data_IF_578993739957
#
_entry.id   IF_578993739957
#
_cell.length_a   1.000
_cell.length_b   1.000
_cell.length_c   1.000
_cell.angle_alpha   90.00
_cell.angle_beta   90.00
_cell.angle_gamma   90.00
#
_symmetry.space_group_name_H-M   'P 1'
#
loop_
_entity.id
_entity.type
_entity.pdbx_description
1 polymer ?
#
# COMPACT_ATOMS: atom_id res chain seq x y z
N UNK A 1 -3.22 29.84 -33.79
CA UNK A 1 -4.43 28.61 -33.91
C UNK A 1 -3.70 27.89 -32.47
N UNK A 2 -3.94 28.23 -31.05
CA UNK A 2 -3.62 27.60 -30.09
C UNK A 2 -3.83 26.75 -29.85
N UNK A 3 -3.15 25.09 -29.58
CA UNK A 3 -3.61 24.28 -29.10
C UNK A 3 -3.81 23.97 -27.54
N UNK A 4 -4.45 24.18 -26.93
CA UNK A 4 -4.58 24.45 -25.59
C UNK A 4 -4.32 23.07 -24.77
N UNK A 5 -2.92 22.47 -24.75
CA UNK A 5 -2.74 20.93 -23.83
C UNK A 5 -3.95 21.01 -22.84
N UNK A 6 -5.42 20.35 -22.73
CA UNK A 6 -6.02 19.52 -21.74
C UNK A 6 -5.14 19.05 -20.70
N UNK A 7 -5.04 20.13 -19.26
CA UNK A 7 -4.66 19.77 -17.94
C UNK A 7 -5.17 18.69 -17.57
N UNK A 8 -6.21 18.20 -17.65
CA UNK A 8 -7.03 17.83 -17.36
C UNK A 8 -6.90 16.42 -17.25
N UNK A 9 -6.62 16.04 -18.39
CA UNK A 9 -5.65 14.59 -18.56
C UNK A 9 -4.41 14.45 -17.75
N UNK A 10 -3.46 15.24 -17.18
CA UNK A 10 -2.45 15.14 -16.43
C UNK A 10 -2.45 15.36 -15.05
N UNK A 11 -3.74 15.11 -15.03
CA UNK A 11 -4.26 15.40 -13.70
C UNK A 11 -4.69 14.13 -13.21
N UNK A 12 -5.02 13.35 -14.09
CA UNK A 12 -5.16 11.80 -13.61
C UNK A 12 -4.11 11.18 -14.03
N UNK A 13 -3.50 11.22 -15.27
CA UNK A 13 -1.75 10.49 -14.76
C UNK A 13 -1.42 10.47 -13.63
N UNK A 14 -1.34 11.58 -12.70
CA UNK A 14 -0.57 11.36 -11.68
C UNK A 14 -1.64 10.72 -10.34
N UNK A 15 -2.75 10.20 -10.38
CA UNK A 15 -3.47 10.06 -9.37
C UNK A 15 -3.44 8.62 -9.57
N UNK A 16 -2.33 7.47 -10.08
CA UNK A 16 -2.64 6.21 -10.28
C UNK A 16 -1.02 5.53 -9.72
N UNK A 17 -0.54 6.55 -9.69
CA UNK A 17 0.74 5.65 -8.74
C UNK A 17 1.83 6.07 -7.37
N UNK A 18 0.41 6.82 -6.77
CA UNK A 18 0.99 7.90 -5.73
C UNK A 18 -0.15 7.12 -4.26
N UNK A 19 -1.80 6.87 -4.65
CA UNK A 19 -2.54 7.01 -3.52
C UNK A 19 -2.02 6.18 -2.31
N UNK A 20 -1.06 5.05 -2.11
CA UNK A 20 -1.12 4.14 -0.94
C UNK A 20 0.47 4.91 -0.40
N UNK A 21 0.87 4.97 -0.95
CA UNK A 21 2.15 5.91 -0.48
C UNK A 21 2.03 7.36 -0.05
N UNK A 22 1.06 8.37 -0.83
CA UNK A 22 0.26 9.31 0.11
C UNK A 22 -0.33 9.11 1.47
N UNK A 23 -1.12 7.96 1.92
CA UNK A 23 -1.49 7.48 2.64
C UNK A 23 -0.65 6.99 3.98
N UNK A 24 0.31 6.29 3.52
CA UNK A 24 1.48 5.97 4.21
C UNK A 24 2.28 7.59 4.89
N UNK A 25 2.85 8.34 4.09
CA UNK A 25 3.34 9.51 4.17
C UNK A 25 2.27 10.41 5.63
N UNK A 26 1.07 10.30 4.86
CA UNK A 26 0.41 11.55 5.69
C UNK A 26 -0.03 10.31 7.37
N UNK A 27 -0.11 9.38 7.42
CA UNK A 27 0.22 8.47 8.57
C UNK A 27 0.97 8.67 9.52
N UNK A 28 2.68 8.77 8.78
CA UNK A 28 3.76 9.13 9.41
C UNK A 28 3.53 10.64 9.92
N UNK A 29 3.11 11.11 9.43
CA UNK A 29 3.11 13.15 9.79
C UNK A 29 2.17 13.05 10.56
N UNK A 30 1.08 12.63 11.22
CA UNK A 30 -0.16 12.07 12.64
C UNK A 30 -1.26 13.09 11.52
N UNK A 31 -1.20 13.05 10.12
CA UNK A 31 -2.55 13.20 9.63
C UNK A 31 -3.42 12.27 9.22
N UNK A 32 -3.92 11.47 10.48
CA UNK A 32 -4.57 10.46 10.59
C UNK A 32 -5.90 10.50 9.68
N UNK A 33 -6.53 11.31 9.66
CA UNK A 33 -7.63 11.52 8.55
C UNK A 33 -7.59 11.68 7.67
N UNK A 34 -7.01 12.39 6.73
CA UNK A 34 -6.30 11.98 5.85
C UNK A 34 -5.95 10.76 5.08
N UNK A 35 -4.88 10.23 5.98
CA UNK A 35 -4.23 8.59 5.50
C UNK A 35 -5.96 7.88 5.34
N UNK A 36 -6.95 7.67 6.84
CA UNK A 36 -7.62 6.88 6.69
C UNK A 36 -8.46 7.27 5.19
N UNK A 37 -8.74 8.32 4.97
CA UNK A 37 -9.52 8.68 3.29
C UNK A 37 -9.15 7.97 2.32
N UNK A 38 -7.68 8.25 1.96
CA UNK A 38 -6.87 7.23 1.11
C UNK A 38 -6.87 6.05 1.67
N UNK A 39 -6.99 5.32 2.26
CA UNK A 39 -7.22 3.78 2.96
C UNK A 39 -8.46 3.31 2.63
N UNK A 40 -9.13 4.09 2.71
CA UNK A 40 -10.47 3.78 2.72
C UNK A 40 -11.12 4.00 0.92
N UNK A 41 -10.27 4.87 -0.19
CA UNK A 41 -10.23 5.14 -1.36
C UNK A 41 -9.55 4.07 -1.77
N UNK A 42 -8.09 3.38 -1.32
CA UNK A 42 -7.56 2.02 -2.12
C UNK A 42 -8.38 0.87 -1.69
N UNK A 43 -8.91 0.84 -0.43
CA UNK A 43 -10.36 -0.26 -0.14
C UNK A 43 -11.05 -0.66 -1.42
N UNK A 44 -11.82 0.53 -1.75
CA UNK A 44 -12.88 0.65 -2.32
C UNK A 44 -12.50 0.25 -4.00
N UNK A 45 -11.49 1.07 -4.40
CA UNK A 45 -10.79 0.86 -5.86
C UNK A 45 -10.36 -0.62 -6.05
N UNK A 46 -9.70 -1.44 -4.80
CA UNK A 46 -9.15 -2.46 -4.76
C UNK A 46 -10.69 -3.75 -5.21
N UNK A 47 -11.70 -3.25 -4.73
CA UNK A 47 -12.95 -4.12 -5.25
C UNK A 47 -12.97 -4.22 -7.01
N UNK A 48 -13.11 -2.99 -7.20
CA UNK A 48 -13.39 -2.64 -8.95
C UNK A 48 -12.19 -3.05 -9.78
N UNK A 49 -11.42 -2.56 -9.49
CA UNK A 49 -9.75 -2.86 -10.10
C UNK A 49 -8.51 -3.12 -9.08
N UNK A 50 -7.24 -3.53 -10.02
CA UNK A 50 -6.59 -3.99 -9.02
C UNK A 50 -5.65 -2.09 -8.61
N UNK A 51 -5.28 -2.90 -7.44
CA UNK A 51 -4.69 -1.92 -6.20
C UNK A 51 -4.31 -2.53 -5.67
N UNK A 52 -2.63 -2.70 -5.16
CA UNK A 52 -1.35 -3.23 -4.48
C UNK A 52 -2.27 -3.18 -3.28
N UNK A 53 -2.33 -4.32 -2.93
CA UNK A 53 -2.84 -5.03 -1.40
C UNK A 53 -1.61 -4.72 -0.38
N UNK A 54 -0.11 -4.70 -1.23
CA UNK A 54 1.00 -4.61 -0.40
C UNK A 54 0.90 -2.79 -0.23
N UNK A 55 0.68 -2.01 -1.04
CA UNK A 55 0.41 -0.57 -0.75
C UNK A 55 -0.21 -0.83 0.58
N UNK A 56 -1.70 -0.99 0.52
CA UNK A 56 -2.91 -0.59 1.36
C UNK A 56 -2.29 -1.07 2.73
N UNK A 57 -1.29 -2.11 2.97
CA UNK A 57 -1.05 -2.74 4.37
C UNK A 57 0.40 -1.59 4.73
N UNK A 58 0.77 -1.21 3.48
CA UNK A 58 1.70 -0.08 4.06
C UNK A 58 1.10 1.22 4.64
N UNK A 59 -0.41 1.57 4.34
CA UNK A 59 -0.75 2.64 5.30
C UNK A 59 -1.18 2.56 6.67
N UNK A 60 -1.78 1.12 6.69
CA UNK A 60 -2.47 0.38 7.80
C UNK A 60 -0.89 0.12 8.82
N UNK A 61 0.32 0.09 8.36
CA UNK A 61 1.14 0.27 9.18
C UNK A 61 1.94 1.39 9.85
N UNK A 62 1.43 2.49 8.70
CA UNK A 62 1.88 3.92 8.96
C UNK A 62 0.39 4.33 10.09
N UNK A 63 -0.82 3.85 9.86
CA UNK A 63 -1.67 4.15 11.21
C UNK A 63 -1.41 2.93 12.12
N UNK A 64 -0.69 2.47 12.44
CA UNK A 64 -0.08 1.58 13.47
C UNK A 64 -1.46 0.27 13.85
N UNK A 65 -1.92 0.15 12.73
CA UNK A 65 -3.19 -1.07 12.26
C UNK A 65 -2.49 -2.38 12.07
N UNK A 66 -1.38 -2.62 12.91
CA UNK A 66 -0.52 -3.96 12.61
C UNK A 66 -0.93 -5.05 12.31
N UNK A 67 -2.22 -5.40 13.13
CA UNK A 67 -3.22 -6.96 12.47
C UNK A 67 -3.95 -6.43 11.22
N UNK A 68 -4.31 -5.49 10.85
CA UNK A 68 -4.83 -5.20 9.15
C UNK A 68 -3.58 -5.41 8.70
N UNK A 69 -2.35 -4.22 8.99
CA UNK A 69 -1.50 -4.33 7.97
C UNK A 69 -0.54 -5.95 7.14
N UNK A 70 -1.01 -6.63 8.53
CA UNK A 70 -0.90 -8.25 8.32
C UNK A 70 -1.76 -8.89 7.74
N UNK A 71 -3.25 -8.35 7.72
CA UNK A 71 -4.21 -9.19 6.67
C UNK A 71 -3.94 -8.72 5.21
N UNK A 72 -3.70 -7.74 5.15
CA UNK A 72 -3.01 -7.01 4.00
C UNK A 72 -2.35 -7.26 3.13
N UNK A 73 -0.88 -7.80 3.85
CA UNK A 73 0.30 -8.52 3.08
C UNK A 73 -0.28 -10.08 2.95
N UNK A 74 -0.76 -11.03 3.88
CA UNK A 74 -1.16 -11.88 3.42
C UNK A 74 -1.88 -12.00 2.10
N UNK A 75 -3.05 -11.24 1.86
CA UNK A 75 -3.31 -11.04 0.57
C UNK A 75 -2.97 -10.39 -0.59
N UNK A 76 -2.03 -9.41 -0.54
CA UNK A 76 -0.30 -9.27 -1.21
C UNK A 76 -0.02 -10.70 -1.54
N UNK A 77 0.26 -11.47 -0.67
CA UNK A 77 1.37 -12.64 -0.67
C UNK A 77 -0.18 -13.55 -2.05
N UNK A 78 -1.16 -13.80 -1.51
CA UNK A 78 -2.07 -14.55 -2.56
C UNK A 78 -2.65 -14.09 -4.02
N UNK A 79 -2.27 -13.03 -3.67
CA UNK A 79 -2.37 -12.05 -5.21
C UNK A 79 -0.88 -12.10 -5.78
N UNK A 80 -0.06 -12.50 -5.62
CA UNK A 80 1.04 -12.33 -6.01
C UNK A 80 1.63 -11.18 -6.09
N UNK A 81 1.66 -10.38 -5.29
CA UNK A 81 1.79 -8.73 -5.78
C UNK A 81 3.17 -8.52 -5.65
N UNK A 82 4.11 -8.05 -6.93
CA UNK A 82 4.88 -7.76 -7.28
C UNK A 82 6.44 -7.57 -6.03
N UNK A 83 5.65 -6.21 -5.39
CA UNK A 83 6.06 -5.89 -4.00
C UNK A 83 6.56 -6.56 -3.10
N UNK A 84 6.30 -7.82 -3.22
CA UNK A 84 6.15 -8.82 -2.00
C UNK A 84 7.79 -9.36 -2.12
N UNK A 85 7.97 -8.83 -3.33
CA UNK A 85 9.94 -9.41 -3.37
C UNK A 85 10.91 -8.19 -2.01
N UNK A 86 9.99 -7.31 -2.02
CA UNK A 86 10.88 -6.20 -1.09
C UNK A 86 10.53 -6.29 0.62
N UNK A 87 9.72 -7.41 0.53
CA UNK A 87 8.77 -7.74 2.32
C UNK A 87 9.82 -7.52 3.49
N UNK A 88 11.15 -8.13 2.94
CA UNK A 88 12.29 -8.10 4.36
C UNK A 88 12.90 -6.88 4.27
N UNK A 89 12.80 -6.14 3.29
CA UNK A 89 13.78 -4.57 3.30
C UNK A 89 12.77 -3.56 3.59
N UNK A 90 11.74 -3.64 2.93
CA UNK A 90 10.52 -2.48 3.24
C UNK A 90 10.58 -1.84 4.62
N UNK A 91 11.71 -0.53 4.44
CA UNK A 91 11.60 -0.20 5.86
C UNK A 91 9.96 0.23 6.68
N UNK A 92 9.00 0.80 6.05
CA UNK A 92 7.44 0.75 5.76
C UNK A 92 7.04 0.09 6.90
N UNK A 93 7.39 -1.35 7.12
CA UNK A 93 7.16 -2.44 7.85
C UNK A 93 7.72 -2.18 9.17
N UNK A 94 8.52 -1.53 9.43
CA UNK A 94 9.27 -1.77 10.75
C UNK A 94 8.72 -1.75 12.19
N UNK A 95 7.55 -1.08 12.28
CA UNK A 95 6.69 -1.22 13.29
C UNK A 95 5.52 -2.88 13.56
N UNK A 96 6.20 -3.80 12.52
CA UNK A 96 5.37 -5.42 12.65
C UNK A 96 6.62 -5.94 12.93
N UNK A 97 7.49 -5.70 12.68
CA UNK A 97 9.15 -6.49 11.91
C UNK A 97 9.42 -7.60 12.94
N UNK A 98 8.89 -7.41 14.31
CA UNK A 98 8.77 -8.47 15.16
C UNK A 98 7.83 -9.56 15.22
N UNK A 99 6.65 -8.87 14.63
CA UNK A 99 5.71 -9.78 14.54
C UNK A 99 5.79 -11.26 13.75
N UNK A 100 5.78 -12.46 14.78
CA UNK A 100 5.76 -13.90 14.41
C UNK A 100 4.92 -13.99 12.68
N UNK A 101 4.22 -13.38 12.73
CA UNK A 101 3.29 -13.54 11.45
C UNK A 101 4.09 -12.74 10.31
N UNK A 102 4.56 -11.72 10.05
CA UNK A 102 5.41 -11.20 9.80
C UNK A 102 6.40 -12.51 9.05
N UNK A 103 7.54 -13.02 10.18
CA UNK A 103 8.40 -13.74 9.46
C UNK A 103 8.02 -15.13 8.92
N UNK A 104 6.68 -15.76 9.16
CA UNK A 104 6.23 -16.69 8.76
C UNK A 104 5.81 -16.01 6.78
N UNK A 105 5.66 -15.15 7.00
CA UNK A 105 5.09 -14.83 6.05
C UNK A 105 6.28 -14.48 4.64
N UNK A 106 7.04 -14.10 5.59
CA UNK A 106 8.65 -13.58 4.43
C UNK A 106 9.26 -14.57 4.01
N UNK A 107 9.47 -15.97 4.99
CA UNK A 107 9.66 -17.47 4.81
C UNK A 107 9.27 -18.07 3.34
N UNK A 108 7.77 -17.98 2.97
CA UNK A 108 6.44 -18.12 2.17
C UNK A 108 7.20 -17.39 1.11
N UNK A 109 7.41 -16.18 0.80
CA UNK A 109 7.59 -15.53 -0.15
C UNK A 109 9.65 -15.85 -0.68
N UNK A 110 10.39 -16.29 0.02
CA UNK A 110 11.61 -16.72 -0.08
C UNK A 110 11.54 -18.29 -0.82
N UNK A 111 10.27 -19.47 -0.76
CA UNK A 111 10.62 -20.65 -1.14
C UNK A 111 9.86 -20.48 -2.91
N UNK A 112 10.62 -20.72 -3.71
CA UNK A 112 9.81 -20.62 -5.11
C UNK A 112 8.53 -21.91 -5.27
N UNK A 113 7.49 -21.43 -5.73
CA UNK A 113 6.61 -22.36 -5.07
C UNK A 113 6.51 -22.97 -7.16
#
# INVERSE_FOLDING_TARGET
MNVLVDTSVWSLALRRVSQPLAGYLYALAGKRAEARQVLEASQRASKDHYVSAYGIATICAGLRENDKALEWLEKAFNERDSTMAFIKVDQRLDNIRSDPRLAKLIERVAIPQ
#
